data_IF_777626451199
#
_entry.id   IF_777626451199
#
_cell.length_a   1.000
_cell.length_b   1.000
_cell.length_c   1.000
_cell.angle_alpha   90.00
_cell.angle_beta   90.00
_cell.angle_gamma   90.00
#
_symmetry.space_group_name_H-M   'P 1'
#
loop_
_entity.id
_entity.type
_entity.pdbx_description
1 polymer ?
#
# COMPACT_ATOMS: atom_id res chain seq x y z
N UNK A 1 30.01 10.33 64.36
CA UNK A 1 29.74 10.76 63.23
C UNK A 1 29.60 9.50 62.46
N UNK A 2 27.73 9.32 62.17
CA UNK A 2 27.16 8.27 61.29
C UNK A 2 27.41 9.06 60.04
N UNK A 3 27.78 8.44 58.88
CA UNK A 3 27.46 8.81 57.38
C UNK A 3 26.00 8.12 56.90
N UNK A 4 25.23 9.08 57.24
CA UNK A 4 23.80 9.05 56.36
C UNK A 4 24.09 9.29 54.79
N UNK A 5 23.91 7.84 54.32
CA UNK A 5 23.65 7.41 52.62
C UNK A 5 22.64 7.83 52.16
N UNK A 6 22.61 9.31 51.94
CA UNK A 6 21.31 9.66 51.44
C UNK A 6 20.90 9.11 49.96
N UNK A 7 20.09 7.99 50.43
CA UNK A 7 19.33 7.34 48.87
C UNK A 7 18.27 8.04 47.88
N UNK A 8 18.74 8.79 47.69
CA UNK A 8 17.52 9.13 46.69
C UNK A 8 17.62 8.34 45.64
N UNK A 9 16.46 8.22 45.33
CA UNK A 9 15.98 6.76 44.27
C UNK A 9 16.02 7.96 42.82
N UNK A 10 16.94 7.41 41.82
CA UNK A 10 16.98 8.64 40.59
C UNK A 10 16.23 7.91 39.70
N UNK A 11 15.18 8.83 38.59
CA UNK A 11 14.57 8.45 37.70
C UNK A 11 15.72 7.98 36.73
N UNK A 12 16.07 6.71 35.96
CA UNK A 12 16.76 6.46 34.92
C UNK A 12 15.90 6.27 34.00
N UNK A 13 16.35 6.65 32.58
CA UNK A 13 15.52 6.56 31.76
C UNK A 13 15.91 5.37 30.83
N UNK A 14 15.04 4.49 30.54
CA UNK A 14 15.31 3.32 29.72
C UNK A 14 14.93 2.88 28.10
N UNK A 15 13.71 4.08 27.54
CA UNK A 15 13.40 4.45 26.36
C UNK A 15 14.19 5.77 26.13
N UNK A 16 15.18 5.90 25.31
CA UNK A 16 15.78 6.57 24.69
C UNK A 16 14.32 7.73 23.68
N UNK A 17 14.63 9.09 23.59
CA UNK A 17 13.84 10.10 23.01
C UNK A 17 13.37 9.59 21.36
N UNK A 18 14.23 9.12 20.60
CA UNK A 18 14.22 8.53 19.56
C UNK A 18 13.62 6.92 19.18
N UNK A 19 13.52 6.48 20.13
CA UNK A 19 12.88 5.13 20.02
C UNK A 19 11.21 5.08 20.49
N UNK A 20 10.88 6.45 21.45
CA UNK A 20 9.38 6.56 21.84
C UNK A 20 8.92 7.31 20.23
N UNK A 21 9.46 8.30 20.11
CA UNK A 21 9.46 9.12 18.63
C UNK A 21 8.91 7.72 17.61
N UNK A 22 9.68 6.89 17.72
CA UNK A 22 9.70 5.66 16.49
C UNK A 22 8.19 4.93 16.09
N UNK A 23 7.78 5.04 17.67
CA UNK A 23 7.03 3.97 18.10
C UNK A 23 5.50 4.69 17.78
N UNK A 24 5.48 5.70 18.12
CA UNK A 24 4.49 6.78 18.49
C UNK A 24 3.91 7.04 16.72
N UNK A 25 5.46 7.47 16.02
CA UNK A 25 5.10 7.74 14.34
C UNK A 25 4.84 6.13 14.00
N UNK A 26 4.84 5.23 14.12
CA UNK A 26 4.53 3.53 13.56
C UNK A 26 2.98 3.84 13.77
N UNK A 27 2.76 3.64 15.05
CA UNK A 27 1.44 4.00 15.16
C UNK A 27 0.36 4.67 14.54
N UNK A 28 0.57 5.72 14.72
CA UNK A 28 0.39 6.52 13.51
C UNK A 28 0.07 6.90 12.23
N UNK A 29 1.10 5.88 11.60
CA UNK A 29 1.57 5.47 10.42
C UNK A 29 0.70 4.23 9.98
N UNK A 30 0.35 3.34 10.60
CA UNK A 30 -0.20 2.03 10.47
C UNK A 30 -2.02 2.80 10.45
N UNK A 31 -2.11 3.23 11.29
CA UNK A 31 -3.59 3.59 11.57
C UNK A 31 -3.99 4.40 10.15
N UNK A 32 -3.11 5.28 9.85
CA UNK A 32 -3.34 6.38 8.73
C UNK A 32 -3.64 5.30 7.26
N UNK A 33 -2.50 4.37 7.47
CA UNK A 33 -2.77 3.45 6.52
C UNK A 33 -3.82 2.69 6.13
N UNK A 34 -4.28 1.88 7.48
CA UNK A 34 -5.57 1.22 7.78
C UNK A 34 -6.64 2.06 7.33
N UNK A 35 -6.46 3.53 7.72
CA UNK A 35 -8.03 4.16 7.66
C UNK A 35 -8.39 4.13 6.11
N UNK A 36 -7.65 4.02 5.42
CA UNK A 36 -6.99 4.63 3.69
C UNK A 36 -6.85 3.58 2.93
N UNK A 37 -7.12 2.29 3.34
CA UNK A 37 -7.09 1.28 2.51
C UNK A 37 -8.55 1.35 0.68
N UNK A 38 -9.15 2.56 0.95
CA UNK A 38 -10.27 2.58 -0.11
C UNK A 38 -8.91 3.45 -1.69
N UNK A 39 -9.27 3.20 -2.87
CA UNK A 39 -9.30 3.85 -3.94
C UNK A 39 -8.80 5.72 -3.73
N UNK A 40 -10.27 5.98 -3.18
CA UNK A 40 -10.40 7.28 -2.92
C UNK A 40 -8.83 8.18 -2.26
N UNK A 41 -8.59 7.28 -1.21
CA UNK A 41 -7.40 7.54 -0.67
C UNK A 41 -6.21 7.03 -0.31
N UNK A 42 -6.08 6.35 -2.05
CA UNK A 42 -5.39 5.22 -2.51
C UNK A 42 -3.28 6.70 -2.05
N UNK A 43 -3.19 8.19 -2.37
CA UNK A 43 -2.39 8.91 -1.94
C UNK A 43 -2.06 8.82 -0.73
N UNK A 44 -2.91 8.80 0.53
CA UNK A 44 -2.82 8.89 1.83
C UNK A 44 -2.30 7.57 2.50
N UNK A 45 -2.16 6.57 1.87
CA UNK A 45 -1.80 5.07 1.95
C UNK A 45 -0.47 4.94 1.70
N UNK A 46 -0.21 5.45 0.10
CA UNK A 46 0.83 5.40 -0.28
C UNK A 46 2.16 5.82 0.47
N UNK A 47 1.70 7.40 0.77
CA UNK A 47 2.66 8.52 1.28
C UNK A 47 3.05 7.49 2.76
N UNK A 48 1.50 6.86 3.50
CA UNK A 48 1.93 5.74 4.98
C UNK A 48 2.88 4.49 4.67
N UNK A 49 2.61 4.17 3.38
CA UNK A 49 3.66 3.10 3.10
C UNK A 49 4.86 3.26 2.71
N UNK A 50 5.34 4.80 2.34
CA UNK A 50 6.84 5.18 2.33
C UNK A 50 7.40 5.60 3.37
N UNK A 51 6.25 5.84 4.06
CA UNK A 51 6.93 6.37 5.60
C UNK A 51 6.87 5.40 6.61
N UNK A 52 6.05 4.69 6.64
CA UNK A 52 6.58 3.21 7.43
C UNK A 52 7.94 2.44 6.80
N UNK A 53 8.44 2.80 5.33
CA UNK A 53 9.61 1.97 4.63
C UNK A 53 10.81 2.99 6.10
N UNK A 54 10.28 4.30 5.54
CA UNK A 54 11.50 4.97 6.31
C UNK A 54 11.69 4.76 7.86
N UNK A 55 10.75 4.52 8.57
CA UNK A 55 10.66 4.55 10.10
C UNK A 55 11.20 3.27 10.10
N UNK A 56 11.13 1.93 9.56
CA UNK A 56 11.23 0.56 9.37
C UNK A 56 13.25 0.71 8.93
N UNK A 57 13.63 1.60 8.36
CA UNK A 57 14.83 1.94 8.02
C UNK A 57 15.59 2.22 8.97
N UNK A 58 14.82 3.39 9.34
CA UNK A 58 15.37 3.94 10.84
C UNK A 58 15.58 3.06 12.21
N UNK A 59 15.20 2.35 11.75
CA UNK A 59 14.39 1.35 13.25
C UNK A 59 15.57 0.16 13.06
N UNK A 60 16.10 -0.35 11.93
CA UNK A 60 16.73 -1.31 11.57
C UNK A 60 18.16 -0.61 12.06
N UNK A 61 18.76 0.57 11.44
CA UNK A 61 19.99 1.02 11.82
C UNK A 61 20.28 1.29 12.95
N UNK A 62 19.45 2.28 13.53
CA UNK A 62 19.13 2.64 15.64
C UNK A 62 19.16 0.91 16.26
N UNK A 63 18.68 -0.23 15.56
CA UNK A 63 18.58 -1.38 16.33
C UNK A 63 20.36 -2.13 16.80
N UNK A 64 20.92 -1.94 15.75
CA UNK A 64 22.66 -1.87 15.65
C UNK A 64 23.57 -1.04 16.57
N UNK A 65 23.12 0.42 15.96
CA UNK A 65 23.89 1.41 17.16
C UNK A 65 23.21 2.08 17.98
N UNK A 66 22.10 2.22 18.31
CA UNK A 66 21.47 2.72 19.26
C UNK A 66 21.51 2.51 20.76
N UNK A 67 21.43 2.87 21.94
CA UNK A 67 21.11 2.99 23.11
C UNK A 67 21.21 1.49 23.47
N UNK A 68 21.78 1.20 24.85
CA UNK A 68 21.78 -0.01 25.79
C UNK A 68 20.07 -1.01 25.18
N UNK A 69 19.56 -0.39 25.57
CA UNK A 69 17.73 -1.32 25.50
C UNK A 69 17.23 -0.64 23.77
N UNK A 70 17.71 0.21 23.09
CA UNK A 70 17.50 0.06 21.33
C UNK A 70 17.99 -1.20 21.06
N UNK A 71 19.18 -1.83 21.21
CA UNK A 71 19.73 -2.80 20.05
C UNK A 71 19.31 -4.07 20.17
N UNK A 72 19.05 -4.39 19.04
CA UNK A 72 18.49 -6.52 18.89
C UNK A 72 19.01 -7.31 19.98
N UNK A 73 20.54 -7.52 20.03
CA UNK A 73 21.18 -8.09 20.63
C UNK A 73 20.71 -8.21 22.14
N UNK A 74 20.26 -7.06 22.89
CA UNK A 74 19.79 -7.07 23.85
C UNK A 74 18.57 -7.67 24.40
N UNK A 75 17.52 -7.80 23.70
CA UNK A 75 16.37 -8.08 24.12
C UNK A 75 15.58 -9.52 22.88
N UNK A 76 17.33 -9.82 22.31
CA UNK A 76 16.92 -10.92 21.65
C UNK A 76 17.56 -12.64 22.58
N UNK A 77 16.23 -12.91 23.22
CA UNK A 77 16.34 -13.92 24.00
C UNK A 77 16.57 -15.14 23.78
N UNK A 78 17.20 -16.33 24.32
CA UNK A 78 17.00 -18.24 23.59
C UNK A 78 15.75 -18.05 23.88
N UNK A 79 15.33 -19.14 22.63
CA UNK A 79 13.93 -19.73 22.80
C UNK A 79 13.47 -19.87 24.66
N UNK A 80 14.47 -21.02 25.08
CA UNK A 80 14.17 -21.76 26.79
C UNK A 80 13.66 -20.27 27.85
N UNK A 81 14.82 -19.21 27.48
CA UNK A 81 14.44 -18.24 28.24
C UNK A 81 12.28 -17.49 27.91
N UNK A 82 12.09 -17.45 26.38
CA UNK A 82 10.74 -17.34 25.93
C UNK A 82 10.36 -18.41 26.49
N UNK A 83 10.19 -19.63 26.48
CA UNK A 83 9.03 -20.50 26.87
C UNK A 83 8.86 -20.41 28.54
N UNK A 84 10.03 -19.99 29.32
CA UNK A 84 9.84 -20.16 30.69
C UNK A 84 8.91 -18.67 31.07
N UNK A 85 9.06 -17.73 30.46
CA UNK A 85 8.69 -16.46 30.66
C UNK A 85 7.26 -16.70 30.14
N UNK A 86 6.66 -17.50 29.42
CA UNK A 86 5.57 -17.33 29.47
C UNK A 86 4.72 -18.60 30.17
N UNK A 87 5.51 -19.63 30.85
CA UNK A 87 4.76 -21.18 31.85
C UNK A 87 5.15 -19.68 33.06
N UNK A 88 5.71 -18.59 33.35
CA UNK A 88 5.61 -18.00 34.47
C UNK A 88 4.22 -16.91 34.32
N UNK A 89 4.27 -16.53 33.24
CA UNK A 89 3.08 -15.76 32.98
C UNK A 89 1.55 -16.38 33.29
N UNK A 90 1.53 -17.64 32.35
CA UNK A 90 0.52 -18.37 32.99
C UNK A 90 0.01 -19.02 34.36
N UNK A 91 1.14 -19.15 35.27
CA UNK A 91 1.09 -19.18 36.75
C UNK A 91 0.71 -17.82 37.41
N UNK A 92 0.94 -16.79 36.80
CA UNK A 92 0.21 -15.35 37.35
C UNK A 92 1.58 -14.99 37.61
N UNK A 93 2.64 -15.15 37.64
CA UNK A 93 4.09 -14.06 37.67
C UNK A 93 5.03 -13.47 36.63
N UNK A 94 5.40 -12.70 37.15
CA UNK A 94 6.09 -11.57 36.02
C UNK A 94 8.24 -11.72 36.61
N UNK A 95 8.61 -12.13 35.82
CA UNK A 95 9.97 -12.22 35.75
C UNK A 95 10.70 -10.52 35.83
N UNK A 96 11.44 -10.32 36.30
CA UNK A 96 11.89 -8.76 36.81
C UNK A 96 12.91 -9.20 35.41
N UNK A 97 12.70 -7.84 34.75
CA UNK A 97 13.51 -7.76 33.58
C UNK A 97 13.26 -6.63 33.21
N UNK A 98 14.65 -5.81 33.16
CA UNK A 98 14.67 -4.29 32.74
C UNK A 98 14.89 -4.33 31.37
N UNK A 99 14.24 -3.25 30.72
CA UNK A 99 13.65 -3.76 29.36
C UNK A 99 12.45 -4.11 28.71
N UNK A 100 12.77 -4.92 27.30
CA UNK A 100 12.12 -6.04 27.30
C UNK A 100 12.04 -7.20 28.32
N UNK A 101 11.01 -7.80 27.93
CA UNK A 101 10.73 -9.47 28.73
C UNK A 101 10.99 -9.88 27.41
N UNK A 102 11.54 -11.80 27.47
CA UNK A 102 11.43 -12.68 26.68
C UNK A 102 10.61 -12.59 25.51
N UNK A 103 9.26 -12.83 26.13
CA UNK A 103 7.99 -12.87 24.92
C UNK A 103 7.72 -11.41 24.13
N UNK A 104 7.88 -10.31 24.80
CA UNK A 104 7.75 -8.70 24.48
C UNK A 104 8.95 -8.97 23.47
N UNK A 105 10.39 -9.02 23.57
CA UNK A 105 11.09 -9.03 23.25
C UNK A 105 11.19 -9.63 21.28
N UNK A 106 10.17 -11.13 21.46
CA UNK A 106 9.83 -11.51 20.18
C UNK A 106 8.94 -11.33 19.73
N UNK A 107 7.94 -10.17 20.09
CA UNK A 107 6.88 -9.65 20.04
C UNK A 107 7.17 -8.44 19.02
N UNK A 108 8.56 -8.20 18.95
CA UNK A 108 9.02 -6.91 18.47
C UNK A 108 9.31 -7.75 17.13
N UNK A 109 10.37 -8.32 17.59
CA UNK A 109 10.92 -9.18 16.10
C UNK A 109 10.00 -9.51 15.33
N UNK A 110 8.72 -9.94 15.65
CA UNK A 110 7.38 -10.67 14.55
C UNK A 110 6.79 -9.09 13.86
N UNK A 111 6.78 -8.52 15.09
CA UNK A 111 5.90 -6.94 14.64
C UNK A 111 6.63 -6.54 13.25
N UNK A 112 8.15 -6.52 13.78
CA UNK A 112 9.13 -5.68 12.66
C UNK A 112 9.36 -6.81 11.33
N UNK A 113 9.18 -7.97 11.46
CA UNK A 113 9.53 -8.42 10.48
C UNK A 113 8.11 -8.79 9.64
N UNK A 114 7.14 -8.80 10.14
CA UNK A 114 5.64 -8.58 9.07
C UNK A 114 5.55 -6.94 8.81
N UNK A 115 5.87 -6.03 9.42
CA UNK A 115 5.71 -4.67 8.92
C UNK A 115 6.46 -4.89 7.95
N UNK A 116 8.10 -5.05 7.95
CA UNK A 116 9.01 -5.57 6.64
C UNK A 116 8.38 -6.38 5.77
N UNK A 117 7.74 -7.46 5.71
CA UNK A 117 6.99 -7.95 4.49
C UNK A 117 6.42 -7.40 4.02
N UNK A 118 5.28 -6.75 4.94
CA UNK A 118 4.33 -5.53 4.02
C UNK A 118 4.53 -4.54 2.93
N UNK A 119 5.95 -4.09 3.84
CA UNK A 119 6.29 -3.01 2.81
C UNK A 119 7.00 -3.37 1.38
N UNK A 120 8.06 -4.59 1.69
CA UNK A 120 8.01 -5.19 0.64
C UNK A 120 6.81 -5.83 -0.26
N UNK A 121 6.18 -5.98 -0.42
CA UNK A 121 5.07 -6.94 -0.87
C UNK A 121 4.36 -5.33 -1.17
N UNK A 122 4.12 -4.37 -0.59
CA UNK A 122 3.54 -3.20 -1.22
C UNK A 122 4.04 -2.81 -2.01
N UNK A 123 5.68 -2.58 -2.33
CA UNK A 123 6.38 -2.08 -3.37
C UNK A 123 6.48 -2.83 -4.67
N UNK A 124 6.60 -4.11 -4.65
CA UNK A 124 6.33 -5.24 -5.54
C UNK A 124 4.55 -5.00 -6.20
N UNK A 125 3.82 -4.76 -5.52
CA UNK A 125 2.41 -4.91 -5.77
C UNK A 125 2.46 -3.18 -6.77
N UNK A 126 2.85 -1.90 -5.76
CA UNK A 126 3.39 -0.69 -6.92
C UNK A 126 3.35 -1.16 -8.17
N UNK A 127 5.41 -1.83 -7.80
CA UNK A 127 5.61 -1.61 -9.56
C UNK A 127 5.57 -2.90 -10.50
N UNK A 128 4.71 -3.83 -9.81
CA UNK A 128 3.97 -5.04 -11.06
C UNK A 128 2.32 -4.74 -11.17
N UNK A 129 1.82 -4.80 -10.24
CA UNK A 129 0.36 -4.67 -10.39
C UNK A 129 0.13 -3.23 -11.08
N UNK A 130 0.42 -1.92 -10.30
CA UNK A 130 0.02 -0.57 -10.73
C UNK A 130 0.78 -0.16 -11.84
N UNK A 131 1.93 -1.03 -12.16
CA UNK A 131 3.17 -0.42 -12.57
C UNK A 131 3.45 1.01 -12.43
N UNK A 132 3.88 1.48 -11.65
CA UNK A 132 4.49 2.57 -11.27
C UNK A 132 5.26 2.50 -10.00
N UNK A 133 6.05 3.86 -10.02
CA UNK A 133 7.05 3.84 -8.48
C UNK A 133 8.35 2.96 -8.74
N UNK A 134 8.99 2.82 -7.83
CA UNK A 134 10.22 2.36 -7.70
C UNK A 134 10.75 1.27 -8.37
N UNK A 135 9.97 -0.15 -7.58
CA UNK A 135 10.42 -1.50 -8.72
C UNK A 135 9.08 -1.04 -9.85
N UNK A 136 9.19 -0.29 -10.99
CA UNK A 136 8.34 -0.39 -11.89
C UNK A 136 8.57 -1.15 -12.96
N UNK A 137 8.16 -2.40 -13.25
CA UNK A 137 8.11 -3.35 -14.63
C UNK A 137 9.74 -4.26 -14.23
N UNK A 138 9.63 -4.62 -12.42
CA UNK A 138 10.38 -5.24 -11.74
C UNK A 138 9.77 -7.09 -11.88
N UNK A 139 8.25 -6.59 -11.48
CA UNK A 139 7.39 -7.94 -11.75
C UNK A 139 6.59 -7.71 -13.12
N UNK A 140 5.81 -8.72 -13.18
CA UNK A 140 4.59 -8.85 -13.92
C UNK A 140 3.59 -8.38 -13.68
N UNK A 141 2.35 -7.72 -13.96
CA UNK A 141 1.25 -7.64 -13.54
C UNK A 141 0.34 -8.83 -12.96
N UNK A 142 0.73 -10.19 -13.48
CA UNK A 142 0.02 -11.16 -12.69
C UNK A 142 1.02 -11.44 -11.25
N UNK A 143 2.33 -11.56 -11.19
CA UNK A 143 3.03 -11.42 -10.08
C UNK A 143 2.91 -10.32 -9.16
N UNK A 144 2.36 -9.08 -9.42
CA UNK A 144 1.92 -7.86 -8.80
C UNK A 144 0.74 -8.50 -8.20
N UNK A 145 -0.19 -8.61 -8.62
CA UNK A 145 -1.57 -9.00 -8.05
C UNK A 145 -1.34 -10.36 -6.74
N UNK A 146 -0.25 -11.45 -7.23
CA UNK A 146 0.03 -11.86 -5.94
C UNK A 146 0.80 -11.43 -4.82
N UNK A 147 1.67 -10.49 -5.01
CA UNK A 147 2.25 -9.43 -4.33
C UNK A 147 1.12 -8.89 -3.17
N UNK A 148 0.17 -8.47 -4.21
CA UNK A 148 -1.13 -7.79 -3.42
C UNK A 148 -1.47 -8.33 -2.20
N UNK A 149 -2.14 -9.82 -2.59
CA UNK A 149 -2.84 -10.75 -2.29
C UNK A 149 -2.16 -10.47 -1.27
N UNK A 150 -0.57 -10.63 -0.86
CA UNK A 150 0.29 -11.43 0.16
C UNK A 150 0.30 -9.98 1.35
N UNK A 151 0.06 -8.47 0.59
CA UNK A 151 0.23 -7.78 1.37
C UNK A 151 -0.92 -7.71 2.25
N UNK A 152 -2.53 -7.91 1.81
CA UNK A 152 -3.51 -8.03 2.39
C UNK A 152 -3.59 -8.99 3.71
N UNK A 153 -2.88 -10.14 2.94
CA UNK A 153 -2.97 -11.14 4.11
C UNK A 153 -2.27 -10.96 5.26
N UNK A 154 -0.74 -10.56 4.68
CA UNK A 154 0.14 -9.64 6.00
C UNK A 154 -0.60 -9.02 6.83
N UNK A 155 -1.58 -7.81 5.81
CA UNK A 155 -2.05 -6.45 6.76
C UNK A 155 -3.10 -6.82 7.49
N UNK A 156 -4.02 -8.18 7.66
CA UNK A 156 -4.40 -8.85 8.39
C UNK A 156 -4.08 -9.98 9.24
N UNK A 157 -2.77 -10.15 9.33
CA UNK A 157 -1.95 -10.56 10.37
C UNK A 157 -1.39 -9.95 10.97
N UNK A 158 -1.47 -8.71 10.83
CA UNK A 158 -0.60 -7.07 11.59
C UNK A 158 -2.20 -6.82 12.38
N UNK A 159 -2.96 -7.18 11.76
CA UNK A 159 -4.11 -6.64 12.69
C UNK A 159 -4.66 -7.14 13.38
N UNK A 160 -4.05 -8.79 13.39
CA UNK A 160 -4.26 -9.71 14.89
C UNK A 160 -3.31 -9.67 15.67
N UNK A 161 -1.51 -9.02 15.54
CA UNK A 161 -0.94 -8.99 16.04
C UNK A 161 -1.44 -8.22 17.16
N UNK A 162 -1.46 -6.82 16.89
CA UNK A 162 -1.51 -5.96 17.50
C UNK A 162 -2.31 -5.84 18.54
N UNK A 163 -3.74 -6.34 18.31
CA UNK A 163 -4.20 -6.97 19.95
C UNK A 163 -3.81 -7.96 20.62
N UNK A 164 -2.58 -8.78 19.99
CA UNK A 164 -1.94 -9.50 21.00
C UNK A 164 -0.86 -9.12 21.39
N UNK A 165 -0.24 -7.88 20.98
CA UNK A 165 0.60 -7.03 21.25
C UNK A 165 -0.02 -6.30 23.03
N UNK A 166 -0.86 -5.83 22.60
CA UNK A 166 -1.81 -4.75 23.50
C UNK A 166 -2.25 -5.80 24.92
N UNK A 167 -2.66 -7.17 24.52
CA UNK A 167 -3.24 -7.68 25.62
C UNK A 167 -1.70 -8.32 26.75
N UNK A 168 -0.72 -8.43 25.57
CA UNK A 168 0.71 -8.84 26.78
C UNK A 168 1.02 -7.92 27.43
N UNK A 169 1.10 -6.33 27.06
CA UNK A 169 1.09 -4.68 27.57
C UNK A 169 0.37 -5.00 28.79
N UNK A 170 -0.72 -5.19 28.81
CA UNK A 170 -1.87 -5.20 29.80
C UNK A 170 -1.70 -6.63 30.57
N UNK A 171 -1.79 -7.69 30.85
CA UNK A 171 -1.15 -8.37 31.37
C UNK A 171 0.39 -8.45 32.01
N UNK A 172 0.72 -7.52 31.41
CA UNK A 172 2.14 -7.19 31.96
C UNK A 172 1.91 -6.27 33.46
N UNK A 173 1.80 -5.33 32.82
CA UNK A 173 0.85 -4.13 33.60
C UNK A 173 0.37 -4.47 34.77
N UNK A 174 -0.53 -5.73 34.46
CA UNK A 174 -2.04 -6.19 35.86
C UNK A 174 -0.34 -6.96 36.92
N UNK A 175 0.08 -8.01 36.12
CA UNK A 175 1.05 -8.68 36.77
C UNK A 175 1.85 -8.02 37.60
N UNK A 176 2.77 -6.98 37.10
CA UNK A 176 4.20 -6.37 37.51
C UNK A 176 3.78 -5.07 38.46
N UNK A 177 2.76 -4.80 38.25
CA UNK A 177 1.68 -3.19 38.72
C UNK A 177 2.78 -2.13 37.83
N UNK A 178 3.64 -2.12 36.85
CA UNK A 178 4.29 -1.25 36.09
C UNK A 178 3.30 -0.61 35.35
N UNK A 179 3.64 0.87 34.97
CA UNK A 179 2.85 1.78 34.36
C UNK A 179 3.56 1.52 33.11
N UNK A 180 3.99 0.29 32.43
CA UNK A 180 4.66 0.34 30.81
C UNK A 180 4.62 0.97 29.56
N UNK A 181 3.03 1.94 29.71
CA UNK A 181 2.18 3.03 28.29
C UNK A 181 3.06 4.03 29.23
N UNK A 182 3.28 4.69 30.17
CA UNK A 182 3.88 5.48 30.85
C UNK A 182 4.90 5.87 30.45
N UNK A 183 5.59 5.00 30.79
CA UNK A 183 7.22 4.79 30.30
C UNK A 183 7.46 4.72 28.91
N UNK A 184 6.83 4.36 28.01
CA UNK A 184 6.76 4.59 26.69
C UNK A 184 6.80 6.05 26.15
N UNK A 185 5.89 6.82 26.79
CA UNK A 185 5.31 8.32 26.96
C UNK A 185 6.69 8.90 27.56
N UNK A 186 7.07 8.64 28.76
CA UNK A 186 8.12 9.46 29.41
C UNK A 186 9.38 9.31 29.47
N UNK A 187 9.60 7.80 28.87
CA UNK A 187 10.79 6.99 28.86
C UNK A 187 11.68 6.82 30.23
N UNK A 188 10.80 7.06 31.04
CA UNK A 188 11.25 7.00 32.53
C UNK A 188 10.79 5.66 33.19
N UNK A 189 11.76 4.65 34.06
CA UNK A 189 11.02 4.16 34.74
C UNK A 189 11.62 3.94 36.14
N UNK A 190 10.15 3.99 37.21
CA UNK A 190 10.51 4.14 38.62
C UNK A 190 11.08 3.35 38.91
N UNK A 191 12.18 3.33 40.25
CA UNK A 191 13.39 1.93 40.68
C UNK A 191 14.41 1.55 39.64
N UNK A 192 14.79 2.85 39.17
CA UNK A 192 16.38 2.14 38.29
C UNK A 192 17.76 2.95 38.54
N UNK A 193 18.38 2.46 39.46
CA UNK A 193 19.97 2.88 40.21
C UNK A 193 20.79 3.33 38.91
N UNK A 194 20.54 3.13 37.61
CA UNK A 194 21.54 2.80 36.69
C UNK A 194 20.86 3.90 35.63
N UNK A 195 21.79 4.64 35.69
CA UNK A 195 21.96 6.41 35.02
C UNK A 195 21.99 5.71 33.22
N UNK A 196 21.55 5.64 32.23
CA UNK A 196 21.03 5.60 30.57
C UNK A 196 22.49 6.27 30.59
N UNK A 197 23.49 6.00 30.21
CA UNK A 197 24.46 7.22 29.47
C UNK A 197 23.78 7.87 28.73
N UNK A 198 23.35 9.01 28.75
CA UNK A 198 23.13 10.60 27.58
C UNK A 198 24.62 9.69 26.36
N UNK A 199 23.91 9.11 25.43
CA UNK A 199 24.58 9.21 24.07
C UNK A 199 23.68 10.42 23.57
N UNK A 200 24.83 11.76 23.88
CA UNK A 200 25.00 12.95 22.31
C UNK A 200 24.97 12.36 21.11
N UNK A 201 24.42 13.16 20.42
CA UNK A 201 24.86 12.85 19.18
C UNK A 201 24.17 11.55 18.06
N UNK A 202 24.15 10.55 18.48
CA UNK A 202 24.22 9.63 17.87
C UNK A 202 23.00 9.28 17.16
N UNK A 203 21.55 9.48 17.26
CA UNK A 203 20.86 9.36 16.96
C UNK A 203 20.25 10.45 15.75
N UNK A 204 21.25 11.81 15.57
CA UNK A 204 21.55 12.31 14.12
C UNK A 204 22.42 12.12 13.38
N UNK A 205 23.25 10.62 13.67
CA UNK A 205 24.14 9.75 12.82
C UNK A 205 23.16 8.92 11.77
N UNK A 206 21.84 8.16 12.92
CA UNK A 206 20.75 7.72 12.35
C UNK A 206 20.11 7.86 11.29
N UNK A 207 19.32 9.72 11.97
CA UNK A 207 18.93 10.16 10.96
C UNK A 207 19.11 10.50 9.37
N UNK A 208 20.43 11.11 9.80
CA UNK A 208 21.65 11.70 8.76
C UNK A 208 21.76 10.31 7.53
N UNK A 209 21.98 8.75 8.67
CA UNK A 209 22.31 7.82 7.20
C UNK A 209 21.11 7.57 6.45
N UNK A 210 19.68 7.65 7.14
CA UNK A 210 18.07 6.89 6.40
C UNK A 210 17.91 7.42 5.77
N UNK A 211 17.55 8.88 6.59
CA UNK A 211 16.59 10.26 5.38
C UNK A 211 17.26 10.50 3.96
N UNK A 212 18.94 10.65 3.59
CA UNK A 212 19.47 11.10 2.48
C UNK A 212 19.40 9.69 1.55
N UNK A 213 20.03 8.44 1.92
CA UNK A 213 19.61 7.68 1.50
C UNK A 213 17.90 6.92 0.72
N UNK A 214 16.84 6.96 1.41
CA UNK A 214 15.58 6.78 1.32
C UNK A 214 15.06 7.87 -0.10
N UNK A 215 15.67 9.44 0.27
CA UNK A 215 15.72 10.07 -0.27
C UNK A 215 16.11 9.91 -1.89
N UNK A 216 17.44 9.62 -1.88
CA UNK A 216 18.32 9.35 -2.82
C UNK A 216 17.33 8.40 -4.10
N UNK A 217 16.81 7.23 -2.65
CA UNK A 217 16.07 6.03 -3.30
C UNK A 217 15.32 6.33 -4.50
N UNK A 218 14.13 7.18 -3.68
CA UNK A 218 12.75 7.97 -4.10
C UNK A 218 12.84 8.50 -5.06
N UNK A 219 13.95 9.32 -5.12
CA UNK A 219 13.88 10.37 -6.50
C UNK A 219 14.00 9.82 -7.61
N UNK A 220 14.72 9.17 -7.03
CA UNK A 220 16.22 8.08 -8.69
C UNK A 220 14.59 7.21 -9.20
N UNK A 221 13.69 6.95 -8.13
CA UNK A 221 12.57 5.68 -8.89
C UNK A 221 11.36 6.36 -9.08
N UNK A 222 10.81 7.45 -9.36
CA UNK A 222 10.21 8.21 -10.24
C UNK A 222 9.84 8.77 -11.87
N UNK A 223 9.93 7.48 -12.61
CA UNK A 223 8.96 7.38 -13.98
C UNK A 223 7.84 8.16 -13.40
N UNK A 224 7.72 9.22 -14.32
CA UNK A 224 5.96 9.88 -15.01
C UNK A 224 5.09 8.89 -15.52
N UNK A 225 4.10 8.16 -14.28
CA UNK A 225 3.75 7.26 -14.55
C UNK A 225 2.51 7.48 -16.07
N UNK A 226 2.44 8.94 -16.69
CA UNK A 226 1.44 9.17 -17.51
C UNK A 226 2.57 8.78 -18.20
N UNK A 227 4.20 9.20 -18.58
CA UNK A 227 4.85 8.83 -19.70
C UNK A 227 4.96 7.61 -19.90
N UNK A 228 4.66 6.80 -19.71
CA UNK A 228 5.04 5.72 -19.44
C UNK A 228 3.73 4.98 -20.18
N UNK A 229 2.63 5.37 -20.51
CA UNK A 229 1.55 4.92 -21.42
C UNK A 229 1.56 6.06 -22.36
N UNK A 230 2.09 7.10 -22.13
CA UNK A 230 1.45 8.48 -23.36
C UNK A 230 2.28 8.22 -24.95
N UNK A 231 3.66 6.65 -24.71
CA UNK A 231 4.57 6.37 -25.62
C UNK A 231 3.43 5.63 -26.71
N UNK A 232 2.27 5.91 -26.62
CA UNK A 232 0.90 5.16 -26.71
C UNK A 232 1.43 4.91 -28.30
N UNK A 233 1.83 3.53 -29.35
CA UNK A 233 2.09 3.06 -29.92
C UNK A 233 1.05 3.26 -31.15
N UNK A 234 -0.06 3.36 -30.61
CA UNK A 234 -1.75 2.78 -30.87
C UNK A 234 -1.62 4.15 -31.63
N UNK A 235 -1.40 5.29 -31.29
CA UNK A 235 -2.00 6.64 -31.86
C UNK A 235 -1.33 6.60 -33.20
N UNK A 236 0.18 5.79 -33.17
CA UNK A 236 0.77 5.74 -34.80
C UNK A 236 0.37 4.66 -35.80
N UNK A 237 -0.65 4.04 -35.14
CA UNK A 237 -1.73 3.00 -35.95
C UNK A 237 -2.51 3.91 -37.12
N UNK A 238 -2.02 3.43 -38.48
CA UNK A 238 -2.97 4.03 -39.22
C UNK A 238 -4.45 4.47 -39.04
N UNK A 239 -4.65 3.11 -38.68
CA UNK A 239 -6.46 2.69 -38.67
C UNK A 239 -6.92 3.66 -37.40
N UNK A 240 -6.14 4.26 -36.67
CA UNK A 240 -6.16 4.88 -35.71
C UNK A 240 -7.41 6.00 -35.97
N UNK A 241 -6.88 6.75 -36.98
CA UNK A 241 -8.05 8.01 -37.70
C UNK A 241 -8.96 7.60 -37.83
N UNK A 242 -9.29 6.30 -38.49
CA UNK A 242 -11.03 6.10 -39.29
C UNK A 242 -11.90 5.51 -37.57
N UNK A 243 -10.88 4.73 -36.49
CA UNK A 243 -11.77 4.89 -35.22
C UNK A 243 -12.36 6.27 -34.75
N UNK A 244 -11.23 7.47 -34.30
CA UNK A 244 -11.51 8.67 -34.40
C UNK A 244 -12.47 8.94 -34.82
N UNK A 245 -12.43 9.30 -36.36
CA UNK A 245 -13.58 10.13 -37.25
C UNK A 245 -15.13 9.39 -37.18
N UNK A 246 -15.08 8.39 -37.01
CA UNK A 246 -16.36 7.17 -37.47
C UNK A 246 -16.78 7.33 -35.58
N UNK A 247 -16.23 7.52 -34.81
CA UNK A 247 -16.69 6.87 -33.35
C UNK A 247 -16.63 7.93 -32.58
N UNK A 248 -16.50 9.41 -32.85
CA UNK A 248 -16.32 10.26 -31.56
C UNK A 248 -17.31 10.72 -31.94
N UNK A 249 -18.51 10.90 -33.01
CA UNK A 249 -19.75 11.87 -33.08
C UNK A 249 -20.78 11.49 -32.13
N UNK A 250 -20.64 10.26 -31.78
CA UNK A 250 -21.66 9.49 -30.90
C UNK A 250 -21.42 9.29 -29.18
N UNK A 251 -20.75 9.00 -28.81
CA UNK A 251 -20.13 8.59 -27.40
C UNK A 251 -18.53 9.53 -27.57
N UNK A 252 -18.10 9.64 -26.26
CA UNK A 252 -16.70 9.15 -25.99
C UNK A 252 -15.88 8.69 -26.24
N UNK A 253 -15.13 8.49 -26.55
CA UNK A 253 -13.92 7.36 -27.44
C UNK A 253 -13.54 6.38 -26.29
N UNK A 254 -14.44 4.93 -26.23
CA UNK A 254 -14.23 4.22 -25.16
C UNK A 254 -12.59 3.35 -25.66
N UNK A 255 -11.65 3.87 -24.78
CA UNK A 255 -10.33 3.21 -25.30
C UNK A 255 -10.49 1.55 -25.40
N UNK A 256 -9.21 1.22 -26.36
CA UNK A 256 -9.59 -0.65 -26.78
C UNK A 256 -9.68 -1.62 -25.93
N UNK A 257 -8.56 -0.82 -24.32
CA UNK A 257 -8.43 -1.59 -23.49
C UNK A 257 -8.98 -2.51 -22.66
N UNK A 258 -10.31 -1.61 -22.79
CA UNK A 258 -11.80 -1.61 -22.09
C UNK A 258 -12.42 -2.59 -22.00
N UNK A 259 -12.12 -3.57 -23.31
CA UNK A 259 -12.67 -5.07 -23.70
C UNK A 259 -11.81 -5.96 -24.05
N UNK A 260 -12.51 -7.27 -24.70
CA UNK A 260 -11.33 -8.29 -24.77
C UNK A 260 -11.81 -7.99 -26.69
N UNK A 261 -10.49 -8.82 -27.24
CA UNK A 261 -10.94 -8.82 -28.26
C UNK A 261 -12.13 -9.24 -28.81
N UNK A 262 -12.91 -10.54 -28.62
CA UNK A 262 -14.25 -11.36 -29.33
C UNK A 262 -15.41 -10.41 -28.62
N UNK A 263 -15.07 -9.28 -27.69
CA UNK A 263 -16.35 -8.25 -27.44
C UNK A 263 -16.12 -7.49 -28.18
N UNK A 264 -14.88 -6.86 -28.87
CA UNK A 264 -15.27 -5.70 -29.90
C UNK A 264 -15.59 -6.67 -31.03
N UNK A 265 -14.83 -7.65 -31.49
CA UNK A 265 -15.59 -8.23 -32.47
C UNK A 265 -17.40 -8.78 -32.25
N UNK A 266 -17.73 -8.42 -32.00
CA UNK A 266 -19.13 -8.64 -31.74
C UNK A 266 -19.97 -7.54 -32.11
N UNK A 267 -19.33 -6.65 -30.84
CA UNK A 267 -20.15 -5.21 -30.69
C UNK A 267 -19.79 -4.91 -32.79
N UNK A 268 -18.68 -4.89 -32.82
CA UNK A 268 -18.79 -4.46 -34.61
C UNK A 268 -19.90 -5.45 -35.65
N UNK A 269 -19.64 -6.62 -35.22
CA UNK A 269 -20.50 -7.58 -36.09
C UNK A 269 -22.18 -7.08 -35.66
N UNK A 270 -22.76 -6.68 -34.90
CA UNK A 270 -23.58 -5.90 -34.78
C UNK A 270 -23.71 -4.33 -35.17
N UNK A 271 -23.11 -3.79 -36.02
CA UNK A 271 -22.96 -2.44 -36.88
C UNK A 271 -24.71 -1.92 -36.57
N UNK A 272 -25.12 -2.72 -37.58
CA UNK A 272 -26.88 -2.39 -37.83
C UNK A 272 -27.52 -2.23 -36.70
N UNK A 273 -27.59 -2.53 -35.06
CA UNK A 273 -28.56 -2.62 -33.87
C UNK A 273 -27.02 -2.25 -33.28
N UNK A 274 -26.31 -1.07 -33.39
CA UNK A 274 -25.48 -0.72 -32.05
C UNK A 274 -25.78 0.05 -30.89
N UNK A 275 -26.75 -1.02 -30.01
CA UNK A 275 -27.62 -0.03 -29.26
C UNK A 275 -28.87 0.54 -29.72
N UNK A 276 -29.45 0.45 -30.43
CA UNK A 276 -30.42 0.75 -30.75
C UNK A 276 -30.24 2.02 -32.26
N UNK A 277 -28.91 1.81 -32.83
CA UNK A 277 -28.75 3.05 -33.91
C UNK A 277 -27.81 2.10 -34.85
N UNK A 278 -28.02 2.08 -35.98
CA UNK A 278 -27.09 2.36 -37.36
C UNK A 278 -25.91 3.05 -37.09
N UNK A 279 -25.07 2.56 -37.24
CA UNK A 279 -23.98 3.22 -37.08
C UNK A 279 -23.60 3.09 -38.65
N UNK A 280 -24.05 2.36 -40.09
CA UNK A 280 -23.89 2.49 -41.49
C UNK A 280 -22.82 2.76 -41.83
N UNK A 281 -21.82 1.79 -41.38
CA UNK A 281 -20.05 1.79 -42.22
C UNK A 281 -20.21 0.80 -43.19
N UNK A 282 -19.10 1.41 -43.80
CA UNK A 282 -19.22 0.45 -45.46
C UNK A 282 -18.01 -0.58 -44.74
N UNK A 283 -18.24 -1.73 -45.74
CA UNK A 283 -17.08 -2.31 -45.04
C UNK A 283 -15.34 -2.37 -44.37
N UNK A 284 -14.60 -1.47 -45.84
CA UNK A 284 -13.90 -1.46 -45.33
C UNK A 284 -13.88 -0.63 -44.41
N UNK A 285 -13.93 0.56 -43.50
CA UNK A 285 -13.89 1.27 -42.22
C UNK A 285 -14.47 0.55 -41.10
N UNK A 286 -15.48 -0.43 -41.58
CA UNK A 286 -16.08 -1.73 -40.35
C UNK A 286 -14.44 -2.71 -39.94
N UNK A 287 -13.87 -2.65 -41.06
CA UNK A 287 -12.99 -4.15 -41.08
C UNK A 287 -11.75 -3.08 -40.08
N UNK A 288 -10.90 -2.26 -40.85
CA UNK A 288 -10.13 -1.30 -40.33
C UNK A 288 -10.81 -0.66 -38.94
N UNK A 289 -12.04 -0.72 -38.26
CA UNK A 289 -11.64 -0.31 -36.87
C UNK A 289 -11.88 -1.54 -36.12
N UNK A 290 -12.49 -2.56 -36.79
CA UNK A 290 -12.18 -3.81 -36.21
C UNK A 290 -11.14 -4.37 -35.85
N UNK A 291 -10.27 -4.09 -36.64
CA UNK A 291 -8.91 -4.27 -36.52
C UNK A 291 -7.89 -4.05 -35.41
N UNK A 292 -8.05 -2.35 -35.63
CA UNK A 292 -7.45 -1.51 -34.51
C UNK A 292 -7.94 -1.63 -33.31
N UNK A 293 -9.71 -2.63 -32.67
CA UNK A 293 -9.95 -2.43 -31.96
C UNK A 293 -9.26 -4.01 -31.19
N UNK A 294 -9.35 -4.85 -32.40
CA UNK A 294 -9.27 -6.00 -31.70
C UNK A 294 -7.03 -5.99 -31.44
N UNK A 295 -6.28 -5.18 -31.49
CA UNK A 295 -5.17 -5.07 -31.77
C UNK A 295 -4.49 -4.59 -30.12
N UNK A 296 -5.50 -3.27 -29.64
CA UNK A 296 -5.43 -2.77 -28.51
C UNK A 296 -6.34 -2.97 -27.28
N UNK A 297 -6.66 -4.51 -27.91
CA UNK A 297 -8.03 -4.82 -26.69
C UNK A 297 -7.20 -4.93 -25.25
N UNK A 298 -8.35 -5.18 -24.54
CA UNK A 298 -8.08 -5.65 -23.08
C UNK A 298 -6.52 -7.14 -22.99
N UNK A 299 -6.92 -7.56 -23.80
CA UNK A 299 -5.93 -9.04 -23.52
C UNK A 299 -4.40 -8.88 -24.42
N UNK A 300 -4.71 -7.39 -25.18
CA UNK A 300 -3.35 -7.42 -25.86
C UNK A 300 -2.54 -5.60 -24.98
N UNK A 301 -3.38 -4.71 -24.03
CA UNK A 301 -2.59 -3.91 -23.72
C UNK A 301 -2.36 -3.99 -22.24
N UNK A 302 -0.69 -3.78 -21.68
CA UNK A 302 -0.12 -4.20 -20.67
C UNK A 302 -0.72 -2.73 -19.89
N UNK A 303 -1.54 -2.62 -19.10
CA UNK A 303 -2.26 -2.39 -18.54
C UNK A 303 -2.75 -3.33 -16.68
N UNK A 304 -2.94 -2.75 -15.90
CA UNK A 304 -3.29 -3.51 -15.07
C UNK A 304 -5.25 -3.31 -14.97
N UNK A 305 -5.80 -2.11 -15.63
CA UNK A 305 -7.44 -2.33 -15.87
C UNK A 305 -7.62 -3.24 -16.64
N UNK A 306 -6.70 -3.25 -18.12
CA UNK A 306 -7.04 -4.12 -19.04
C UNK A 306 -6.72 -5.74 -18.68
N UNK A 307 -5.57 -6.16 -17.67
CA UNK A 307 -5.31 -7.56 -17.22
C UNK A 307 -6.82 -7.83 -16.60
N UNK A 308 -7.21 -7.09 -15.52
CA UNK A 308 -8.04 -7.46 -14.58
C UNK A 308 -9.43 -7.53 -15.05
N UNK A 309 -9.58 -6.03 -16.22
CA UNK A 309 -10.84 -6.98 -17.46
C UNK A 309 -10.88 -8.24 -18.32
N UNK A 310 -9.94 -8.47 -18.42
CA UNK A 310 -10.07 -9.82 -19.14
C UNK A 310 -9.67 -10.62 -18.04
N UNK A 311 -9.07 -10.52 -17.35
CA UNK A 311 -9.62 -12.11 -16.12
C UNK A 311 -10.66 -11.79 -15.55
N UNK A 312 -11.51 -10.88 -15.43
CA UNK A 312 -12.83 -10.96 -14.95
C UNK A 312 -13.74 -11.96 -15.90
N UNK A 313 -13.91 -11.74 -17.23
CA UNK A 313 -14.17 -12.23 -17.92
C UNK A 313 -14.44 -13.65 -18.61
N UNK A 314 -15.47 -14.69 -18.06
CA UNK A 314 -15.21 -15.93 -18.99
C UNK A 314 -14.32 -16.01 -20.20
N UNK A 315 -14.21 -16.92 -20.21
CA UNK A 315 -13.71 -17.17 -22.06
C UNK A 315 -14.91 -17.55 -22.61
N UNK A 316 -15.54 -17.77 -22.31
CA UNK A 316 -16.82 -18.21 -23.41
C UNK A 316 -17.65 -16.73 -23.61
N UNK A 317 -17.60 -16.11 -22.72
CA UNK A 317 -18.55 -14.70 -22.21
C UNK A 317 -17.93 -13.60 -23.24
N UNK A 318 -18.72 -12.92 -23.71
CA UNK A 318 -18.13 -11.53 -24.47
C UNK A 318 -19.46 -10.63 -24.63
N UNK A 319 -18.90 -9.16 -23.26
CA UNK A 319 -19.81 -8.87 -23.05
C UNK A 319 -20.09 -7.51 -23.91
N UNK A 320 -21.27 -6.86 -24.17
CA UNK A 320 -20.92 -5.53 -25.44
C UNK A 320 -20.85 -4.52 -24.58
N UNK A 321 -21.24 -4.56 -23.28
CA UNK A 321 -20.88 -3.07 -22.36
C UNK A 321 -19.85 -3.41 -21.73
N UNK A 322 -19.47 -1.94 -21.53
CA UNK A 322 -17.51 -2.23 -20.82
C UNK A 322 -18.69 -2.49 -19.01
N UNK A 323 -19.63 -1.30 -19.02
CA UNK A 323 -20.30 -1.10 -17.44
C UNK A 323 -21.09 -3.11 -17.12
N UNK A 324 -21.39 -3.48 -17.78
CA UNK A 324 -21.55 -5.15 -17.58
C UNK A 324 -20.43 -5.69 -16.92
N UNK A 325 -19.71 -5.46 -17.33
CA UNK A 325 -18.26 -6.28 -16.73
C UNK A 325 -18.07 -6.21 -15.47
N UNK A 326 -17.68 -7.59 -14.41
CA UNK A 326 -17.42 -7.70 -13.38
C UNK A 326 -16.58 -6.80 -12.84
N UNK A 327 -15.39 -6.57 -13.36
CA UNK A 327 -14.47 -5.11 -12.91
C UNK A 327 -14.69 -3.92 -13.20
N UNK A 328 -15.67 -3.59 -13.56
CA UNK A 328 -16.16 -2.00 -13.82
C UNK A 328 -17.36 -2.46 -12.78
N UNK A 329 -18.07 -2.75 -12.66
CA UNK A 329 -18.88 -2.76 -11.18
C UNK A 329 -18.46 -2.80 -9.94
N UNK A 330 -17.54 -4.04 -10.11
CA UNK A 330 -16.94 -3.77 -8.75
C UNK A 330 -15.68 -2.47 -8.34
N UNK A 331 -15.43 -2.05 -9.12
CA UNK A 331 -14.72 -0.59 -9.63
C UNK A 331 -15.40 0.12 -8.91
N UNK A 332 -16.48 0.66 -9.50
CA UNK A 332 -17.34 1.62 -9.17
C UNK A 332 -18.73 1.73 -8.69
N UNK A 333 -18.89 0.79 -7.44
CA UNK A 333 -19.88 -0.04 -6.72
C UNK A 333 -20.05 0.93 -5.39
N UNK A 334 -18.74 1.96 -5.18
CA UNK A 334 -18.70 3.19 -3.93
C UNK A 334 -19.13 4.01 -4.06
N UNK A 335 -19.46 4.51 -5.76
CA UNK A 335 -19.90 5.90 -6.10
C UNK A 335 -20.79 6.18 -5.65
N UNK A 336 -21.61 7.26 -5.37
CA UNK A 336 -22.46 8.17 -4.92
C UNK A 336 -23.16 8.25 -6.24
N UNK A 337 -24.12 7.93 -6.37
CA UNK A 337 -25.43 8.08 -7.60
C UNK A 337 -25.46 9.62 -7.94
N UNK A 338 -25.25 10.57 -6.65
CA UNK A 338 -25.19 12.07 -7.22
C UNK A 338 -23.89 12.05 -8.35
N UNK A 339 -22.89 12.06 -8.04
CA UNK A 339 -22.01 12.29 -8.82
C UNK A 339 -22.18 11.63 -10.26
N UNK A 340 -22.54 10.18 -10.59
CA UNK A 340 -23.28 10.18 -11.99
C UNK A 340 -23.97 11.24 -12.64
N UNK A 341 -24.81 12.06 -12.03
CA UNK A 341 -25.37 12.68 -12.51
C UNK A 341 -24.96 14.33 -12.80
N UNK A 342 -24.01 14.28 -12.13
CA UNK A 342 -23.05 15.94 -12.40
C UNK A 342 -22.86 16.01 -13.91
N UNK A 343 -23.19 17.15 -14.67
CA UNK A 343 -22.74 17.72 -15.91
C UNK A 343 -21.35 16.95 -16.67
N UNK A 344 -20.51 17.48 -15.52
CA UNK A 344 -18.93 17.20 -15.70
C UNK A 344 -18.81 15.83 -15.87
N UNK A 345 -19.75 14.90 -15.57
CA UNK A 345 -19.11 13.24 -15.44
C UNK A 345 -19.92 12.52 -16.61
N UNK A 346 -21.28 13.44 -16.45
CA UNK A 346 -21.91 13.12 -18.21
C UNK A 346 -22.67 11.27 -17.95
N UNK A 347 -22.57 10.76 -16.85
CA UNK A 347 -22.74 9.70 -16.66
C UNK A 347 -21.91 8.44 -16.76
N UNK A 348 -22.17 7.27 -16.45
CA UNK A 348 -21.32 5.90 -16.34
C UNK A 348 -20.34 5.62 -17.74
N UNK A 349 -20.89 6.34 -19.16
CA UNK A 349 -20.05 5.97 -20.14
C UNK A 349 -18.94 6.87 -20.54
N UNK A 350 -18.95 8.08 -20.24
CA UNK A 350 -17.89 8.94 -19.76
C UNK A 350 -16.85 8.93 -18.90
N UNK A 351 -15.78 7.61 -19.24
CA UNK A 351 -14.58 7.57 -18.15
C UNK A 351 -13.84 8.65 -17.83
N UNK A 352 -13.61 9.52 -18.96
CA UNK A 352 -12.70 10.62 -19.36
C UNK A 352 -13.56 11.99 -17.84
N UNK A 353 -14.62 11.74 -17.72
CA UNK A 353 -15.25 12.88 -16.70
C UNK A 353 -14.37 12.70 -15.64
N UNK A 354 -14.04 11.36 -14.90
CA UNK A 354 -13.32 10.73 -13.92
C UNK A 354 -11.93 10.47 -14.24
N UNK A 355 -11.22 9.51 -15.34
CA UNK A 355 -10.00 9.30 -15.43
C UNK A 355 -9.51 10.23 -16.05
N UNK A 356 -8.34 11.40 -15.93
CA UNK A 356 -7.50 11.84 -16.71
C UNK A 356 -6.92 10.98 -17.54
N UNK A 357 -6.40 9.74 -17.43
CA UNK A 357 -5.54 9.25 -18.42
C UNK A 357 -6.31 8.09 -19.33
N UNK A 358 -7.67 8.31 -19.56
CA UNK A 358 -8.84 7.54 -20.23
C UNK A 358 -8.47 7.54 -21.45
N UNK A 359 -7.84 9.00 -22.16
CA UNK A 359 -7.20 8.82 -23.60
C UNK A 359 -5.98 7.65 -23.45
N UNK A 360 -5.11 7.74 -22.88
CA UNK A 360 -4.22 6.77 -22.72
C UNK A 360 -4.59 5.25 -22.57
N UNK A 361 -5.46 4.86 -21.77
CA UNK A 361 -5.74 3.76 -21.87
C UNK A 361 -5.57 3.32 -20.69
N UNK A 362 -4.41 3.61 -19.56
CA UNK A 362 -4.33 2.92 -18.42
C UNK A 362 -4.83 2.71 -17.69
N UNK A 363 -5.64 3.75 -17.34
CA UNK A 363 -6.99 3.86 -16.34
C UNK A 363 -6.53 3.56 -14.77
N UNK A 364 -5.55 4.22 -14.34
CA UNK A 364 -4.69 4.15 -13.08
C UNK A 364 -5.71 4.79 -12.08
N UNK A 365 -5.15 4.25 -10.71
CA UNK A 365 -6.22 4.53 -9.94
C UNK A 365 -5.43 5.97 -9.42
N UNK A 366 -4.22 6.68 -9.44
CA UNK A 366 -3.41 7.80 -9.36
C UNK A 366 -4.24 8.85 -10.96
N UNK A 367 -5.06 8.62 -11.60
CA UNK A 367 -5.47 9.41 -12.76
C UNK A 367 -5.97 9.55 -12.10
N UNK A 368 -7.39 9.12 -11.16
CA UNK A 368 -8.64 9.31 -11.55
C UNK A 368 -9.10 10.79 -10.47
N UNK A 369 -9.92 11.76 -10.71
CA UNK A 369 -10.30 12.64 -10.18
C UNK A 369 -11.50 13.00 -10.00
N UNK A 370 -12.45 12.81 -8.86
CA UNK A 370 -13.89 12.82 -8.46
C UNK A 370 -14.16 14.50 -8.41
N UNK A 371 -15.32 14.76 -9.48
CA UNK A 371 -15.85 16.12 -8.89
C UNK A 371 -16.60 16.02 -7.92
N UNK A 372 -15.86 17.54 -7.19
CA UNK A 372 -16.83 17.74 -6.01
C UNK A 372 -16.37 16.70 -4.65
N UNK A 373 -15.61 15.90 -4.73
CA UNK A 373 -14.30 15.45 -3.53
C UNK A 373 -13.19 15.87 -3.53
#
# INVERSE_FOLDING_TARGET
MEHEDNNKSGNGIVWDLPIRLFHWMLVLTITAAWMTTSTLYYETHLSAGYLLLLLLLFRTVWGFMGGTYARFRHFAHPWPAVRQHLLELMQGRSSHTVGHNPAGGWMIFLLLGTLLLISISGLLTLGGEEQTGPLNGWVSIASGALMHQLHETLAWFLISLIPIHLAGVAIERWLSKRKLVQAMITGSYTHLRTRSTEHGVGWVSGILLTTPAFALWFSSAEPNPVALYSNSAWESDPRYSHWQEECSGCHTLHHPSLLPSRSWKRVMAQQENHFEEDLALDEEPLQQITQFLIRYSAEQAYSEAAWKIDHSIEAGHAPLRITDTRYWRNRHHEIDEQIWLLPSVGGKIHCDGCHQDAAAGSFQDQAISLPGI
#
